data_IF_199699980399
#
_entry.id   IF_199699980399
#
_cell.length_a   1.000
_cell.length_b   1.000
_cell.length_c   1.000
_cell.angle_alpha   90.00
_cell.angle_beta   90.00
_cell.angle_gamma   90.00
#
_symmetry.space_group_name_H-M   'P 1'
#
loop_
_entity.id
_entity.type
_entity.pdbx_description
1 polymer ?
#
# COMPACT_ATOMS: atom_id res chain seq x y z
N UNK A 1 12.13 11.24 4.16
CA UNK A 1 11.39 10.13 5.24
C UNK A 1 10.58 9.65 4.25
N UNK A 2 10.74 8.44 4.10
CA UNK A 2 9.49 7.82 3.22
C UNK A 2 8.24 6.89 3.86
N UNK A 3 7.39 7.37 4.24
CA UNK A 3 5.86 6.54 4.95
C UNK A 3 5.08 6.16 3.56
N UNK A 4 4.78 4.89 4.61
CA UNK A 4 3.48 3.77 3.17
C UNK A 4 2.57 3.61 3.94
N UNK A 5 1.40 3.94 3.50
CA UNK A 5 0.02 2.93 4.15
C UNK A 5 -0.43 1.81 3.55
N UNK A 6 -1.15 1.17 4.37
CA UNK A 6 -1.15 -0.03 4.27
C UNK A 6 -2.65 -0.90 4.59
N UNK A 7 -3.19 -1.75 4.01
CA UNK A 7 -4.29 -2.55 4.90
C UNK A 7 -5.59 -2.99 3.60
N UNK A 8 -6.57 -3.75 4.10
CA UNK A 8 -7.67 -3.84 2.63
C UNK A 8 -8.32 -2.86 2.27
N UNK A 9 -8.86 -2.74 1.09
CA UNK A 9 -9.69 -1.93 0.76
C UNK A 9 -10.52 -1.17 1.16
N UNK A 10 -11.19 -0.11 0.94
CA UNK A 10 -11.92 0.03 1.88
C UNK A 10 -11.28 0.43 3.76
N UNK A 11 -10.62 0.21 3.64
CA UNK A 11 -10.11 0.59 5.46
C UNK A 11 -9.83 2.18 5.76
N UNK A 12 -9.37 3.08 4.46
CA UNK A 12 -9.68 4.18 4.76
C UNK A 12 -7.99 5.21 4.37
N UNK A 13 -7.00 3.67 4.18
CA UNK A 13 -5.79 4.00 3.70
C UNK A 13 -5.34 5.67 3.26
N UNK A 14 -6.04 6.12 1.50
CA UNK A 14 -6.19 6.47 0.70
C UNK A 14 -6.46 8.17 1.77
N UNK A 15 -7.62 7.87 2.18
CA UNK A 15 -8.11 9.60 3.43
C UNK A 15 -6.89 10.14 3.75
N UNK A 16 -6.39 8.77 5.12
CA UNK A 16 -5.34 8.76 5.63
C UNK A 16 -3.96 9.83 5.45
N UNK A 17 -3.72 8.96 4.73
CA UNK A 17 -2.38 9.41 2.92
C UNK A 17 -2.73 10.92 2.92
N UNK A 18 -3.85 11.26 2.57
CA UNK A 18 -4.12 13.20 2.04
C UNK A 18 -4.08 13.91 3.23
N UNK A 19 -4.68 13.47 4.35
CA UNK A 19 -4.30 14.16 5.65
C UNK A 19 -3.25 14.36 6.01
N UNK A 20 -2.55 13.40 6.21
CA UNK A 20 -0.94 13.29 6.71
C UNK A 20 -0.09 14.38 5.67
N UNK A 21 -0.40 13.98 4.50
CA UNK A 21 0.25 14.82 3.40
C UNK A 21 -0.11 16.28 3.38
N UNK A 22 -1.25 16.59 3.56
CA UNK A 22 -1.59 18.25 3.88
C UNK A 22 -1.04 18.59 5.16
N UNK A 23 -1.30 17.96 6.56
CA UNK A 23 -0.96 18.34 7.63
C UNK A 23 0.49 19.18 7.51
N UNK A 24 1.52 17.90 6.45
CA UNK A 24 3.29 18.23 6.40
C UNK A 24 3.45 19.21 5.74
N UNK A 25 2.55 19.62 4.88
CA UNK A 25 2.53 20.87 3.83
C UNK A 25 2.32 21.58 4.50
N UNK A 26 1.59 21.59 5.73
CA UNK A 26 1.38 22.94 6.38
C UNK A 26 2.13 23.62 7.09
N UNK A 27 3.27 22.55 7.44
CA UNK A 27 4.45 22.70 8.36
C UNK A 27 5.60 23.61 7.29
N UNK A 28 5.18 23.41 6.21
CA UNK A 28 6.18 24.04 4.91
C UNK A 28 7.27 23.08 4.49
N UNK A 29 7.11 21.58 4.37
CA UNK A 29 8.25 20.81 4.16
C UNK A 29 7.68 20.24 3.06
N UNK A 30 8.40 19.86 2.50
CA UNK A 30 7.88 19.06 0.88
C UNK A 30 7.20 18.21 1.12
N UNK A 31 6.35 17.59 0.37
CA UNK A 31 5.53 16.42 0.49
C UNK A 31 5.35 15.91 -1.45
N UNK A 32 5.51 14.96 -1.30
CA UNK A 32 5.26 13.53 -2.31
C UNK A 32 4.14 13.06 -1.84
N UNK A 33 2.76 13.07 -2.40
CA UNK A 33 1.77 11.73 -2.23
C UNK A 33 1.68 10.92 -3.52
N UNK A 34 1.40 9.96 -3.45
CA UNK A 34 1.97 9.25 -4.54
C UNK A 34 0.82 7.70 -4.20
N UNK A 35 0.46 6.88 -4.71
CA UNK A 35 0.18 5.69 -4.84
C UNK A 35 0.55 4.50 -5.75
N UNK A 36 0.10 3.46 -5.19
CA UNK A 36 0.44 1.80 -5.84
C UNK A 36 -0.46 0.89 -6.13
N UNK A 37 -0.66 0.46 -7.29
CA UNK A 37 -0.12 1.27 -8.73
C UNK A 37 -0.26 1.89 -9.34
N UNK A 38 0.32 2.53 -9.74
CA UNK A 38 0.58 4.27 -10.64
C UNK A 38 1.57 4.87 -10.40
N UNK A 39 1.39 6.45 -10.05
CA UNK A 39 2.28 7.52 -9.80
C UNK A 39 3.56 7.27 -11.04
N UNK A 40 3.49 6.77 -11.79
CA UNK A 40 4.05 7.38 -13.23
C UNK A 40 3.54 6.94 -14.42
N UNK A 41 3.51 7.42 -16.04
CA UNK A 41 2.65 7.04 -17.35
C UNK A 41 2.87 5.26 -17.09
N UNK A 42 3.80 5.02 -16.83
CA UNK A 42 3.90 3.24 -16.95
C UNK A 42 3.07 2.75 -16.11
N UNK A 43 3.50 2.87 -14.69
CA UNK A 43 2.74 2.95 -13.57
C UNK A 43 1.11 2.48 -14.19
N UNK A 44 0.34 3.76 -14.28
CA UNK A 44 -0.72 3.73 -14.68
C UNK A 44 -1.36 2.89 -15.75
N UNK A 45 -0.48 2.46 -16.81
CA UNK A 45 -1.45 1.56 -17.75
C UNK A 45 -1.48 0.10 -17.32
N UNK A 46 -0.34 -0.43 -16.27
CA UNK A 46 -0.05 -1.57 -15.56
C UNK A 46 -1.51 -1.40 -14.73
N UNK A 47 -1.51 -0.29 -14.08
CA UNK A 47 -3.18 -0.39 -12.95
C UNK A 47 -4.31 -0.70 -14.01
N UNK A 48 -4.30 0.14 -15.04
CA UNK A 48 -5.34 -0.25 -16.19
C UNK A 48 -5.59 -2.02 -16.03
N UNK A 49 -4.39 -2.27 -16.57
CA UNK A 49 -4.06 -4.12 -16.91
C UNK A 49 -4.40 -4.64 -15.91
N UNK A 50 -4.02 -4.58 -14.35
CA UNK A 50 -4.13 -5.45 -13.26
C UNK A 50 -5.80 -4.89 -12.59
N UNK A 51 -6.34 -3.80 -12.75
CA UNK A 51 -7.52 -3.18 -12.25
C UNK A 51 -8.88 -4.03 -12.88
N UNK A 52 -8.77 -3.68 -14.14
CA UNK A 52 -9.42 -3.47 -15.27
C UNK A 52 -9.44 -4.23 -16.73
N UNK A 53 -8.48 -4.60 -16.66
CA UNK A 53 -7.92 -5.75 -18.04
C UNK A 53 -8.88 -7.24 -17.67
N UNK A 54 -8.53 -8.16 -18.60
CA UNK A 54 -9.12 -9.47 -18.24
C UNK A 54 -8.46 -10.17 -17.43
N UNK A 55 -8.69 -11.25 -17.52
CA UNK A 55 -7.79 -12.56 -16.59
C UNK A 55 -5.92 -12.28 -16.73
N UNK A 56 -5.58 -12.34 -15.56
CA UNK A 56 -4.39 -11.97 -15.09
C UNK A 56 -3.70 -13.31 -14.71
N UNK A 57 -2.79 -13.57 -14.76
CA UNK A 57 -2.47 -15.33 -13.82
C UNK A 57 -1.50 -14.72 -13.15
N UNK A 58 -1.65 -15.55 -11.75
CA UNK A 58 -1.38 -14.68 -10.44
C UNK A 58 0.05 -14.31 -10.88
N UNK A 59 1.22 -14.85 -11.35
CA UNK A 59 2.83 -14.63 -11.32
C UNK A 59 2.77 -13.49 -12.28
N UNK A 60 1.77 -13.61 -13.27
CA UNK A 60 1.82 -12.33 -14.01
C UNK A 60 1.41 -11.23 -13.27
N UNK A 61 0.43 -11.36 -12.66
CA UNK A 61 -0.62 -9.92 -11.36
C UNK A 61 1.08 -9.58 -11.20
N UNK A 62 1.56 -10.90 -9.73
CA UNK A 62 2.80 -10.19 -9.16
C UNK A 62 4.00 -9.56 -10.06
N UNK A 63 4.83 -9.76 -10.67
CA UNK A 63 5.25 -9.34 -12.08
C UNK A 63 5.24 -8.02 -12.38
N UNK A 64 3.55 -7.83 -12.67
CA UNK A 64 3.14 -6.04 -13.70
C UNK A 64 3.20 -5.47 -12.29
N UNK A 65 2.67 -5.63 -10.78
CA UNK A 65 2.62 -4.72 -9.64
C UNK A 65 4.29 -4.19 -8.98
N UNK A 66 5.36 -5.55 -8.93
CA UNK A 66 6.92 -5.71 -9.60
C UNK A 66 7.28 -4.57 -10.30
N UNK A 67 7.17 -4.33 -12.03
CA UNK A 67 7.37 -3.60 -12.68
C UNK A 67 6.92 -2.67 -12.48
N UNK A 68 6.10 -1.74 -12.30
CA UNK A 68 4.91 -0.53 -12.20
C UNK A 68 5.55 0.21 -10.48
N UNK A 69 6.02 -0.79 -9.61
CA UNK A 69 6.84 -0.10 -8.57
C UNK A 69 8.21 0.12 -8.38
N UNK A 70 8.84 -0.86 -10.03
CA UNK A 70 10.39 -0.36 -10.08
C UNK A 70 10.35 1.01 -10.73
N UNK A 71 9.26 1.09 -11.47
CA UNK A 71 9.50 2.56 -12.23
C UNK A 71 9.24 3.33 -11.57
N UNK A 72 8.11 3.43 -10.47
CA UNK A 72 8.07 4.78 -9.61
C UNK A 72 8.84 4.83 -8.55
N UNK A 73 9.62 3.92 -7.86
CA UNK A 73 10.85 4.23 -7.40
C UNK A 73 11.67 4.76 -7.82
N UNK A 74 12.18 4.37 -9.27
CA UNK A 74 13.10 4.93 -9.94
C UNK A 74 12.97 6.29 -10.55
N UNK A 75 11.60 6.86 -10.85
CA UNK A 75 11.06 8.11 -11.47
C UNK A 75 10.78 8.97 -10.36
N UNK A 76 9.65 8.79 -9.34
CA UNK A 76 9.66 9.65 -8.13
C UNK A 76 10.17 9.63 -6.92
N UNK A 77 10.13 8.16 -6.22
CA UNK A 77 10.35 7.81 -4.92
C UNK A 77 11.71 8.70 -4.51
N UNK A 78 12.98 7.94 -5.07
CA UNK A 78 14.53 8.16 -4.86
C UNK A 78 14.34 9.47 -5.52
N UNK A 79 14.01 10.08 -6.51
CA UNK A 79 14.39 11.80 -6.97
C UNK A 79 13.68 12.09 -5.26
N UNK A 80 12.69 12.18 -5.07
CA UNK A 80 11.65 12.57 -4.08
C UNK A 80 13.02 13.05 -3.16
N UNK A 81 13.13 11.78 -2.26
CA UNK A 81 13.90 11.60 -1.12
C UNK A 81 15.49 11.89 -1.18
N UNK A 82 15.97 11.60 -2.39
CA UNK A 82 16.95 12.51 -2.41
C UNK A 82 17.30 13.68 -2.50
N UNK A 83 16.12 15.02 -3.01
CA UNK A 83 15.83 16.36 -2.70
C UNK A 83 15.83 16.46 -1.11
N UNK A 84 14.99 16.21 -0.33
CA UNK A 84 14.92 15.93 1.06
C UNK A 84 13.16 16.02 1.04
N UNK A 85 12.20 15.53 -0.14
CA UNK A 85 11.13 15.61 0.39
C UNK A 85 10.37 13.98 1.44
N UNK A 86 9.36 14.73 1.72
CA UNK A 86 8.44 13.33 2.41
C UNK A 86 7.79 13.10 1.31
N UNK A 87 7.93 11.39 1.43
CA UNK A 87 7.18 10.89 0.44
C UNK A 87 6.09 10.16 1.16
N UNK A 88 4.87 10.16 0.83
CA UNK A 88 3.62 9.46 1.64
C UNK A 88 3.14 8.65 0.32
N UNK A 89 2.90 7.24 0.73
CA UNK A 89 2.54 6.40 -0.05
C UNK A 89 1.34 5.64 -0.06
N UNK A 90 0.22 5.52 -0.92
CA UNK A 90 -0.89 4.78 -0.46
C UNK A 90 -0.95 3.19 -0.99
N UNK A 91 -0.42 2.21 -0.37
CA UNK A 91 0.32 0.93 -0.90
C UNK A 91 2.04 1.37 -1.10
N UNK A 92 2.32 -0.06 -0.89
CA UNK A 92 3.64 -0.52 -1.45
C UNK A 92 4.14 -1.86 -1.51
N UNK A 93 5.10 -1.91 -1.25
CA UNK A 93 5.82 -4.24 -1.19
C UNK A 93 4.49 -4.77 -0.66
N UNK A 94 4.14 -4.02 0.68
CA UNK A 94 3.54 -5.06 1.58
C UNK A 94 2.09 -5.36 1.25
N UNK A 95 1.60 -4.72 0.42
CA UNK A 95 0.29 -4.88 -0.19
C UNK A 95 1.01 -6.17 -1.37
N UNK A 96 1.87 -6.19 -1.88
CA UNK A 96 2.06 -7.22 -3.16
C UNK A 96 2.39 -8.48 -2.27
N UNK A 97 2.99 -8.37 -1.04
CA UNK A 97 3.29 -9.52 -0.23
C UNK A 97 1.93 -10.24 0.54
N UNK A 98 0.73 -9.16 0.64
CA UNK A 98 0.13 -10.02 1.48
C UNK A 98 -1.07 -10.01 0.39
N UNK A 99 -1.80 -9.58 -0.84
CA UNK A 99 -2.35 -10.09 -2.02
C UNK A 99 -1.81 -11.19 -2.56
N UNK A 100 -0.63 -10.57 -3.18
CA UNK A 100 0.08 -11.56 -4.07
C UNK A 100 0.81 -12.97 -3.70
N UNK A 101 1.11 -12.72 -2.55
CA UNK A 101 2.20 -13.76 -1.49
C UNK A 101 1.16 -15.17 -0.86
N UNK A 102 0.28 -13.88 -0.23
CA UNK A 102 -0.67 -14.71 0.39
C UNK A 102 -2.15 -14.88 0.06
N UNK A 103 -2.38 -14.14 -0.71
CA UNK A 103 -3.88 -14.17 -1.24
C UNK A 103 -3.99 -15.00 -2.68
N UNK A 104 -3.22 -14.62 -3.41
CA UNK A 104 -2.99 -15.44 -4.39
C UNK A 104 -2.27 -16.67 -4.27
N UNK A 105 -1.75 -17.16 -2.88
CA UNK A 105 -0.92 -18.35 -2.61
C UNK A 105 0.77 -18.56 -3.45
N UNK A 106 1.53 -17.19 -3.67
CA UNK A 106 2.08 -17.56 -4.50
C UNK A 106 3.25 -17.67 -3.90
N UNK A 107 3.24 -17.55 -2.49
CA UNK A 107 4.56 -17.58 -1.92
C UNK A 107 4.82 -16.17 -1.11
N UNK A 108 4.62 -16.03 0.31
CA UNK A 108 4.99 -14.92 1.09
C UNK A 108 6.58 -14.16 0.62
N UNK A 109 7.34 -15.15 1.09
CA UNK A 109 8.65 -14.92 0.84
C UNK A 109 9.43 -14.93 -1.05
N UNK A 110 8.65 -15.73 -1.57
CA UNK A 110 8.83 -15.48 -2.82
C UNK A 110 8.36 -14.11 -3.37
N UNK A 111 7.39 -13.75 -3.33
CA UNK A 111 6.61 -12.23 -3.52
C UNK A 111 7.67 -10.93 -3.04
N UNK A 112 7.97 -11.12 -1.84
CA UNK A 112 9.05 -10.45 -0.57
C UNK A 112 10.08 -10.11 -1.28
N UNK A 113 10.90 -11.66 -1.71
CA UNK A 113 12.33 -11.32 -2.90
C UNK A 113 12.14 -10.82 -4.25
N UNK A 114 10.93 -10.61 -5.00
CA UNK A 114 10.45 -9.87 -6.41
C UNK A 114 10.08 -8.38 -6.07
N UNK A 115 9.66 -8.28 -4.82
CA UNK A 115 9.64 -6.89 -4.88
C UNK A 115 11.06 -6.44 -4.67
N UNK A 116 11.89 -6.62 -3.31
CA UNK A 116 12.63 -5.98 -2.99
C UNK A 116 14.00 -6.06 -3.66
N UNK A 117 13.80 -7.27 -4.68
CA UNK A 117 14.98 -6.94 -6.14
C UNK A 117 14.06 -5.52 -6.80
N UNK A 118 12.93 -5.51 -7.50
CA UNK A 118 12.68 -4.49 -7.93
C UNK A 118 12.73 -2.96 -7.25
N UNK A 119 12.33 -3.06 -6.06
CA UNK A 119 12.89 -1.49 -5.54
C UNK A 119 14.52 -1.61 -5.14
N UNK A 120 15.06 -2.37 -5.48
CA UNK A 120 16.89 -2.09 -4.82
C UNK A 120 17.02 -2.23 -3.49
N UNK A 121 16.14 -2.83 -2.60
CA UNK A 121 16.12 -2.93 -1.46
C UNK A 121 15.59 -1.38 -0.68
N UNK A 122 14.84 -0.93 -1.33
CA UNK A 122 14.09 0.39 -0.41
C UNK A 122 13.08 0.38 -0.23
N UNK A 123 12.62 -0.16 1.61
CA UNK A 123 11.37 -0.15 1.94
C UNK A 123 11.04 1.62 3.01
N UNK A 124 9.46 1.57 3.21
CA UNK A 124 9.36 3.00 4.14
C UNK A 124 10.22 3.07 5.23
N UNK A 125 10.32 3.74 5.75
CA UNK A 125 11.13 4.28 7.12
C UNK A 125 9.63 3.83 8.24
N UNK A 126 8.28 4.04 7.72
CA UNK A 126 7.05 4.37 8.62
C UNK A 126 6.27 3.83 7.41
N UNK A 127 5.17 2.21 8.32
CA UNK A 127 3.99 1.76 7.78
C UNK A 127 3.42 1.76 8.62
N UNK A 128 2.11 2.78 7.74
CA UNK A 128 0.78 2.66 9.15
C UNK A 128 -0.25 1.81 8.21
N UNK A 129 -0.52 0.70 9.05
CA UNK A 129 -1.52 -0.43 8.97
C UNK A 129 -2.91 -0.34 9.12
N UNK A 130 -3.47 0.71 8.21
CA UNK A 130 -4.91 0.97 8.81
C UNK A 130 -5.54 -0.51 8.95
N UNK A 131 -6.13 -0.79 9.92
CA UNK A 131 -6.79 -1.96 10.43
C UNK A 131 -8.37 -1.75 10.25
N UNK A 132 -9.31 -2.52 9.77
CA UNK A 132 -10.75 -2.76 9.58
C UNK A 132 -11.09 -4.29 9.53
N UNK A 133 -12.13 -4.65 10.42
CA UNK A 133 -12.42 -6.28 9.87
C UNK A 133 -13.04 -6.33 8.54
N UNK A 134 -13.07 -7.68 7.98
CA UNK A 134 -13.40 -7.58 6.40
C UNK A 134 -14.40 -7.40 6.03
N UNK A 135 -15.69 -7.56 7.08
CA UNK A 135 -16.93 -6.86 6.54
C UNK A 135 -16.99 -5.61 6.53
N UNK A 136 -16.85 -5.01 7.73
CA UNK A 136 -16.64 -3.87 7.56
C UNK A 136 -15.43 -3.14 5.79
N UNK A 137 -14.55 -3.86 6.17
CA UNK A 137 -13.60 -3.24 4.90
C UNK A 137 -14.19 -3.28 3.14
N UNK A 138 -15.20 -4.22 3.16
CA UNK A 138 -15.80 -5.04 2.29
C UNK A 138 -17.58 -3.91 1.93
N UNK A 139 -18.01 -3.72 2.73
CA UNK A 139 -19.12 -2.85 2.88
C UNK A 139 -18.84 -1.26 2.59
N UNK A 140 -18.07 -1.24 2.44
CA UNK A 140 -17.45 0.33 2.12
C UNK A 140 -16.77 0.27 0.55
N UNK A 141 -16.11 -0.78 0.14
CA UNK A 141 -15.93 -0.79 -1.15
C UNK A 141 -17.63 -0.98 -2.36
N UNK A 142 -18.32 -1.56 -1.53
CA UNK A 142 -19.58 -1.78 -2.27
C UNK A 142 -19.78 -2.76 -3.83
N UNK A 143 -20.45 -2.79 -4.22
CA UNK A 143 -20.67 -3.45 -5.60
C UNK A 143 -20.05 -3.26 -7.06
N UNK A 144 -19.13 -2.00 -6.70
CA UNK A 144 -18.41 -1.51 -8.18
C UNK A 144 -16.85 -2.10 -7.88
N UNK A 145 -16.96 -3.31 -7.09
CA UNK A 145 -15.01 -3.72 -6.99
C UNK A 145 -14.36 -4.38 -8.13
N UNK A 146 -13.02 -3.71 -8.44
CA UNK A 146 -12.26 -4.24 -9.40
C UNK A 146 -12.23 -5.26 -9.89
N UNK A 147 -11.26 -5.90 -10.28
CA UNK A 147 -10.66 -7.58 -10.76
C UNK A 147 -10.66 -7.92 -9.55
N UNK A 148 -9.72 -7.60 -8.78
CA UNK A 148 -9.33 -8.12 -7.55
C UNK A 148 -10.01 -8.16 -6.06
N UNK A 149 -11.08 -6.61 -5.96
CA UNK A 149 -12.51 -6.55 -5.26
C UNK A 149 -12.93 -8.36 -5.12
N UNK A 150 -12.91 -8.39 -6.59
CA UNK A 150 -14.32 -9.52 -6.71
C UNK A 150 -13.29 -10.91 -6.75
N UNK A 151 -12.55 -10.95 -5.72
CA UNK A 151 -11.82 -12.57 -5.28
C UNK A 151 -12.76 -13.40 -4.62
N UNK A 152 -11.99 -14.86 -4.64
CA UNK A 152 -12.71 -15.49 -3.95
C UNK A 152 -12.95 -15.18 -2.04
N UNK A 153 -14.19 -15.52 -1.34
CA UNK A 153 -14.23 -15.34 -0.09
C UNK A 153 -13.60 -15.79 0.58
N UNK A 154 -12.32 -16.55 0.46
CA UNK A 154 -11.16 -17.14 1.14
C UNK A 154 -9.71 -16.49 0.94
N UNK A 155 -10.17 -15.68 -0.25
CA UNK A 155 -8.78 -14.32 -0.58
C UNK A 155 -8.58 -13.46 0.77
N UNK A 156 -9.64 -13.00 1.47
CA UNK A 156 -9.53 -11.81 1.92
C UNK A 156 -8.74 -12.51 3.05
N UNK A 157 -9.23 -13.21 4.05
CA UNK A 157 -8.92 -13.62 5.35
C UNK A 157 -7.08 -13.58 5.42
N UNK A 158 -6.61 -14.29 4.21
CA UNK A 158 -5.00 -14.79 3.95
C UNK A 158 -4.54 -13.01 3.74
N UNK A 159 -5.39 -12.39 3.20
CA UNK A 159 -4.87 -10.99 3.08
C UNK A 159 -4.59 -10.46 4.05
N UNK A 160 -6.00 -10.35 5.20
CA UNK A 160 -5.08 -9.72 6.92
C UNK A 160 -4.77 -10.38 7.55
N UNK A 161 -4.29 -11.46 7.39
CA UNK A 161 -3.55 -12.46 8.39
C UNK A 161 -2.29 -11.99 7.98
N UNK A 162 -1.97 -11.57 6.32
CA UNK A 162 -0.80 -11.76 6.17
C UNK A 162 -0.55 -10.10 6.30
N UNK A 163 -0.90 -9.52 6.34
CA UNK A 163 -0.66 -7.94 7.01
C UNK A 163 -0.18 -8.22 8.63
N UNK A 164 -1.07 -9.01 9.02
CA UNK A 164 -0.96 -8.79 10.87
C UNK A 164 0.77 -9.32 10.98
N UNK A 165 0.66 -10.71 10.40
CA UNK A 165 1.77 -10.89 10.18
C UNK A 165 3.16 -10.02 9.75
N UNK A 166 2.93 -9.56 8.58
CA UNK A 166 4.21 -8.37 8.29
C UNK A 166 4.87 -7.37 9.14
N UNK A 167 3.47 -6.89 10.29
CA UNK A 167 3.46 -5.78 10.94
C UNK A 167 4.10 -6.36 12.33
N UNK A 168 4.00 -7.72 12.29
CA UNK A 168 4.80 -8.43 13.77
C UNK A 168 6.08 -8.59 13.24
N UNK A 169 6.40 -9.35 11.77
CA UNK A 169 7.53 -9.48 11.86
C UNK A 169 9.05 -8.23 11.23
N UNK A 170 7.62 -6.82 11.05
CA UNK A 170 8.61 -5.86 10.43
C UNK A 170 8.43 -4.32 11.55
N UNK A 171 8.22 -4.66 12.68
CA UNK A 171 7.68 -4.11 14.02
C UNK A 171 8.57 -2.96 14.63
N UNK A 172 9.61 -2.52 13.65
CA UNK A 172 10.39 -1.55 13.78
C UNK A 172 9.97 -0.70 13.21
N UNK A 173 9.42 -0.90 12.12
CA UNK A 173 8.87 0.09 11.02
C UNK A 173 7.45 0.20 10.76
N UNK A 174 6.66 -0.70 11.49
CA UNK A 174 4.79 -0.84 11.67
C UNK A 174 4.80 -0.13 12.25
N UNK A 175 3.88 0.93 12.45
CA UNK A 175 2.38 1.05 13.04
C UNK A 175 1.22 0.94 12.80
N UNK A 176 0.39 -0.09 14.04
CA UNK A 176 -0.77 -0.34 13.41
C UNK A 176 -1.99 0.61 13.86
N UNK A 177 -3.29 1.30 12.93
CA UNK A 177 -4.21 1.91 13.33
C UNK A 177 -5.41 1.79 13.33
N UNK A 178 -6.48 1.53 14.64
CA UNK A 178 -7.69 1.13 14.54
C UNK A 178 -8.23 1.77 13.57
N UNK A 179 -8.62 1.44 12.18
CA UNK A 179 -9.54 2.33 10.92
C UNK A 179 -11.34 2.44 11.18
N UNK A 180 -11.24 1.88 12.79
CA UNK A 180 -12.30 1.68 13.22
C UNK A 180 -13.17 3.52 13.68
N UNK A 181 -12.24 3.83 14.21
CA UNK A 181 -12.48 5.27 14.87
C UNK A 181 -12.54 6.26 14.08
N UNK A 182 -13.09 7.45 14.65
CA UNK A 182 -13.29 8.64 13.84
C UNK A 182 -12.45 9.28 12.57
N UNK A 183 -12.31 9.62 11.61
CA UNK A 183 -11.42 9.67 10.43
C UNK A 183 -10.02 11.03 11.42
N UNK A 184 -11.20 11.68 11.89
CA UNK A 184 -9.39 13.28 12.49
C UNK A 184 -9.14 12.46 13.50
N UNK A 185 -9.51 11.32 14.50
CA UNK A 185 -9.15 10.38 15.25
C UNK A 185 -7.70 9.83 14.69
N UNK A 186 -7.73 9.23 14.00
CA UNK A 186 -6.67 8.69 13.15
C UNK A 186 -5.98 8.99 12.68
N UNK A 187 -6.97 10.24 12.14
CA UNK A 187 -5.23 11.34 11.64
C UNK A 187 -4.86 12.27 12.18
N UNK A 188 -5.11 12.32 13.76
CA UNK A 188 -4.46 13.04 14.63
C UNK A 188 -3.41 11.83 15.47
N UNK A 189 -3.46 10.50 15.62
CA UNK A 189 -2.45 9.63 16.08
C UNK A 189 -1.56 9.19 14.97
N UNK A 190 -1.78 9.49 13.54
CA UNK A 190 -0.65 8.86 12.33
C UNK A 190 -0.19 10.22 12.14
N UNK A 191 -0.32 11.77 12.56
CA UNK A 191 0.84 12.57 12.74
C UNK A 191 1.37 12.74 13.47
N UNK A 192 1.36 12.30 15.47
CA UNK A 192 1.97 12.31 16.34
C UNK A 192 3.19 11.21 15.70
N UNK A 193 3.17 10.15 15.35
CA UNK A 193 4.05 8.77 14.55
C UNK A 193 4.98 10.04 13.49
N UNK A 194 4.80 10.66 12.94
CA UNK A 194 5.40 11.51 12.22
C UNK A 194 6.57 12.43 11.89
N UNK A 195 6.45 13.16 13.67
CA UNK A 195 6.86 14.12 13.99
C UNK A 195 8.19 14.18 14.34
#
# INVERSE_FOLDING_TARGET
MFVSFEGLDGCGKTTQARLLARSLEETGVEVVLTREPGGTPLGEQIRDLVLHGDHVAPWAEAALYAAARAQHVEELIRPALARGAIVVCDRYVDSSVAYQGAGRELGVEEVLALNLTAVGGLLPDLTFLVEVDIDTALARVGDKGDRIERAEAAFWPRVAEAYLALAARFAERYVVIDGRRGVTEVAAEIRDHVR
#
